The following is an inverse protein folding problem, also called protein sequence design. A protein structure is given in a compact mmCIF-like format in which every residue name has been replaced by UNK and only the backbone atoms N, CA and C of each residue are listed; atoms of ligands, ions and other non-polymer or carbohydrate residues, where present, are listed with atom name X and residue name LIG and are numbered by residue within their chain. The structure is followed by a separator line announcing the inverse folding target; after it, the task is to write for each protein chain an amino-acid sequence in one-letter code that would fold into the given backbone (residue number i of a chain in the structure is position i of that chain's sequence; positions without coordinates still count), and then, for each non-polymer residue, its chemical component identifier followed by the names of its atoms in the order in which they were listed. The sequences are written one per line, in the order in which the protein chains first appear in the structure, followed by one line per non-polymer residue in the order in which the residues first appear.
data_IF_847826025026
#
_entry.id   IF_847826025026
#
_cell.length_a   1.000
_cell.length_b   1.000
_cell.length_c   1.000
_cell.angle_alpha   90.00
_cell.angle_beta   90.00
_cell.angle_gamma   90.00
#
_symmetry.space_group_name_H-M   'P 1'
#
loop_
_entity.id
_entity.type
_entity.pdbx_description
1 polymer ?
#
# COMPACT_ATOMS: atom_id res chain seq x y z
N UNK A 1 -11.70 -13.30 25.30
CA UNK A 1 -13.11 -13.18 24.87
C UNK A 1 -12.50 -13.72 23.38
N UNK A 2 -13.64 -14.67 22.41
CA UNK A 2 -13.56 -15.14 21.33
C UNK A 2 -12.82 -14.18 20.42
N UNK A 3 -13.91 -13.24 20.21
CA UNK A 3 -14.12 -12.48 18.90
C UNK A 3 -12.50 -11.35 19.07
N UNK A 4 -11.86 -11.21 20.50
CA UNK A 4 -10.62 -10.28 20.12
C UNK A 4 -9.48 -11.25 19.97
N UNK A 5 -9.60 -12.41 19.65
CA UNK A 5 -8.70 -13.69 19.33
C UNK A 5 -8.60 -13.72 17.99
N UNK A 6 -9.84 -13.85 17.82
CA UNK A 6 -10.02 -14.14 16.02
C UNK A 6 -9.99 -12.83 15.12
N UNK A 7 -10.24 -11.41 15.83
CA UNK A 7 -9.21 -10.40 15.00
C UNK A 7 -10.77 -9.33 14.30
N UNK A 8 -11.63 -9.75 14.98
CA UNK A 8 -12.94 -9.20 14.66
C UNK A 8 -13.13 -7.57 15.15
N UNK A 9 -12.41 -7.06 15.85
CA UNK A 9 -12.52 -5.67 16.68
C UNK A 9 -11.35 -4.77 16.33
N UNK A 10 -10.49 -5.15 15.25
CA UNK A 10 -9.59 -4.25 14.69
C UNK A 10 -10.17 -3.57 13.39
N UNK A 11 -10.29 -2.30 13.29
CA UNK A 11 -10.56 -1.68 12.10
C UNK A 11 -9.07 -1.97 11.44
N UNK A 12 -9.10 -2.53 9.92
CA UNK A 12 -7.72 -2.21 8.97
C UNK A 12 -7.71 -0.79 8.81
N UNK A 13 -6.57 -0.37 8.82
CA UNK A 13 -5.45 0.83 8.73
C UNK A 13 -5.28 1.35 7.66
N UNK A 14 -5.33 0.05 6.43
CA UNK A 14 -4.69 0.29 4.84
C UNK A 14 -5.79 1.02 4.56
N UNK A 15 -4.88 2.60 3.77
CA UNK A 15 -5.28 3.01 2.82
C UNK A 15 -4.66 3.00 1.69
N UNK A 16 -4.36 3.83 0.47
CA UNK A 16 -3.95 3.72 -0.76
C UNK A 16 -3.40 5.09 -0.88
N UNK A 17 -1.97 4.27 -1.30
CA UNK A 17 -0.80 5.14 -1.19
C UNK A 17 -0.65 6.26 -2.41
N UNK A 18 -0.71 7.52 -2.31
CA UNK A 18 -0.50 8.60 -2.96
C UNK A 18 0.64 8.14 -4.94
N UNK A 19 0.50 8.90 -5.31
CA UNK A 19 1.07 8.96 -6.43
C UNK A 19 2.45 9.88 -6.27
N UNK A 20 3.57 9.24 -6.15
CA UNK A 20 5.02 10.03 -6.34
C UNK A 20 5.24 10.92 -7.22
N UNK A 21 5.61 12.07 -7.83
CA UNK A 21 6.09 12.60 -9.22
C UNK A 21 7.18 11.45 -9.60
N UNK A 22 7.13 11.90 -10.75
CA UNK A 22 8.18 10.73 -11.75
C UNK A 22 8.13 9.15 -11.30
N UNK A 23 7.14 8.94 -10.85
CA UNK A 23 6.29 7.59 -11.07
C UNK A 23 5.13 7.05 -12.05
N UNK A 24 5.09 6.10 -12.63
CA UNK A 24 3.91 5.94 -13.04
C UNK A 24 2.84 5.40 -12.09
N UNK A 25 2.78 4.78 -10.77
CA UNK A 25 1.94 4.55 -9.53
C UNK A 25 2.82 5.27 -8.14
N UNK A 26 2.06 4.72 -7.29
CA UNK A 26 2.35 4.95 -5.89
C UNK A 26 3.88 4.76 -5.95
N UNK A 27 4.65 3.30 -6.52
CA UNK A 27 5.96 2.74 -6.20
C UNK A 27 6.60 2.37 -7.48
N UNK A 28 5.63 2.07 -8.59
CA UNK A 28 5.75 1.38 -10.00
C UNK A 28 6.40 2.82 -10.71
N UNK A 29 7.67 2.04 -11.28
CA UNK A 29 8.79 2.79 -11.95
C UNK A 29 8.63 3.34 -13.82
N UNK A 30 8.76 4.13 -14.31
CA UNK A 30 8.85 4.03 -16.07
C UNK A 30 10.11 3.48 -16.19
N UNK A 31 10.02 2.17 -17.57
CA UNK A 31 11.29 1.83 -18.07
C UNK A 31 12.50 3.16 -18.32
N UNK A 32 13.45 2.09 -17.40
CA UNK A 32 14.77 3.32 -17.70
C UNK A 32 15.55 2.22 -18.66
N UNK A 33 16.42 3.05 -19.53
CA UNK A 33 17.44 2.32 -20.42
C UNK A 33 18.71 3.13 -19.93
N UNK A 34 19.44 1.84 -19.77
CA UNK A 34 20.98 2.19 -19.47
C UNK A 34 21.75 2.35 -20.93
N UNK A 35 22.43 3.25 -21.03
CA UNK A 35 23.91 3.88 -22.24
C UNK A 35 24.81 2.79 -21.86
#
# INVERSE_FOLDING_TARGET
KPLKKAGFLTRDSRMTERKKYGLAGARKRYQFSKR
#
